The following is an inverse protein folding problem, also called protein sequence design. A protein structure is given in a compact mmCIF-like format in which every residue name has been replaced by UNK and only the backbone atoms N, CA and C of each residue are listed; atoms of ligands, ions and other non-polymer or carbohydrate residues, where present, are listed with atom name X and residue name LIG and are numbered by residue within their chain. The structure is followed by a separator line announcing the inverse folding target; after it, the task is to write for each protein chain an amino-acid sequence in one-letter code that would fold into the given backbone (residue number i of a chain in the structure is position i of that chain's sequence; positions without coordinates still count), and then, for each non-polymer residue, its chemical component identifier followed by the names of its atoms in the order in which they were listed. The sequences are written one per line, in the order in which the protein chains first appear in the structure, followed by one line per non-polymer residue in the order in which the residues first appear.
data_IF_218968018429
#
_entry.id   IF_218968018429
#
_cell.length_a   1.000
_cell.length_b   1.000
_cell.length_c   1.000
_cell.angle_alpha   90.00
_cell.angle_beta   90.00
_cell.angle_gamma   90.00
#
_symmetry.space_group_name_H-M   'P 1'
#
loop_
_entity.id
_entity.type
_entity.pdbx_description
1 polymer ?
#
# COMPACT_ATOMS: atom_id res chain seq x y z
N UNK A 1 16.58 -15.18 -60.03
CA UNK A 1 16.08 -15.62 -58.25
C UNK A 1 16.86 -14.86 -57.40
N UNK A 2 16.62 -13.78 -56.77
CA UNK A 2 17.29 -12.47 -56.26
C UNK A 2 17.11 -13.19 -54.52
N UNK A 3 17.39 -13.61 -53.70
CA UNK A 3 17.60 -14.19 -52.44
C UNK A 3 17.61 -13.20 -51.62
N UNK A 4 16.85 -12.19 -51.01
CA UNK A 4 16.62 -11.19 -50.23
C UNK A 4 17.15 -11.62 -49.09
N UNK A 5 18.35 -11.38 -48.69
CA UNK A 5 18.72 -11.71 -46.89
C UNK A 5 18.11 -10.60 -46.16
N UNK A 6 17.09 -10.64 -45.63
CA UNK A 6 16.44 -10.24 -44.32
C UNK A 6 17.57 -9.96 -42.86
N UNK A 7 18.38 -8.63 -43.15
CA UNK A 7 19.40 -8.65 -41.92
C UNK A 7 18.41 -8.03 -41.12
N UNK A 8 18.43 -8.85 -40.04
CA UNK A 8 17.73 -8.61 -38.58
C UNK A 8 18.79 -8.03 -37.99
N UNK A 9 18.70 -6.23 -38.42
CA UNK A 9 19.56 -5.97 -37.65
C UNK A 9 19.26 -5.77 -35.89
N UNK A 10 20.23 -6.81 -34.96
CA UNK A 10 19.80 -7.32 -33.57
C UNK A 10 20.66 -5.58 -32.93
N UNK A 11 19.79 -4.60 -32.71
CA UNK A 11 20.13 -3.17 -32.15
C UNK A 11 20.63 -3.62 -31.10
N UNK A 12 21.98 -4.23 -30.64
CA UNK A 12 22.63 -4.14 -29.17
C UNK A 12 22.43 -2.63 -28.84
N UNK A 13 21.44 -2.93 -27.68
CA UNK A 13 21.25 -1.75 -26.87
C UNK A 13 21.85 -2.09 -25.46
N UNK A 14 23.09 -1.67 -25.44
CA UNK A 14 24.08 -1.41 -24.73
C UNK A 14 23.70 -0.08 -23.69
N UNK A 15 22.58 0.18 -23.69
CA UNK A 15 21.66 1.22 -22.46
C UNK A 15 21.92 0.46 -20.92
N UNK A 16 22.95 1.16 -20.34
CA UNK A 16 22.15 1.12 -19.04
C UNK A 16 20.93 1.15 -18.63
N UNK A 17 19.65 0.48 -18.84
CA UNK A 17 18.11 0.99 -18.63
C UNK A 17 18.09 1.37 -17.66
N UNK A 18 17.05 2.28 -17.81
CA UNK A 18 16.73 3.99 -16.48
C UNK A 18 16.54 2.71 -15.29
N UNK A 19 16.84 2.71 -14.31
CA UNK A 19 16.42 1.80 -13.21
C UNK A 19 15.06 1.93 -12.43
N UNK A 20 14.91 3.70 -13.08
CA UNK A 20 12.93 4.16 -12.70
C UNK A 20 12.65 3.49 -13.70
N UNK A 21 12.54 3.02 -14.80
CA UNK A 21 11.56 2.86 -15.77
C UNK A 21 10.65 1.90 -15.39
N UNK A 22 9.04 2.83 -15.43
CA UNK A 22 8.23 1.90 -15.11
C UNK A 22 7.97 2.13 -13.87
N UNK A 23 8.34 3.12 -12.98
CA UNK A 23 8.10 3.35 -11.56
C UNK A 23 8.34 4.46 -10.91
N UNK A 24 8.17 5.53 -12.31
CA UNK A 24 8.61 6.99 -12.36
C UNK A 24 7.36 7.46 -12.93
N UNK A 25 6.71 8.39 -11.77
CA UNK A 25 5.14 9.49 -12.47
C UNK A 25 5.59 10.73 -12.00
N UNK A 26 4.80 11.22 -12.79
CA UNK A 26 5.09 13.17 -12.64
C UNK A 26 3.41 12.70 -11.56
N UNK A 27 3.24 13.89 -11.01
CA UNK A 27 2.40 14.53 -10.29
C UNK A 27 1.11 14.53 -10.57
N UNK A 28 1.04 14.65 -12.27
CA UNK A 28 -0.35 14.95 -13.01
C UNK A 28 -0.83 13.11 -13.31
N UNK A 29 -0.14 11.83 -12.47
CA UNK A 29 -0.54 10.68 -12.95
C UNK A 29 0.31 10.04 -13.89
N UNK A 30 0.72 10.77 -14.90
CA UNK A 30 1.52 10.26 -16.18
C UNK A 30 2.75 9.93 -15.80
N UNK A 31 3.60 8.81 -16.63
CA UNK A 31 5.00 8.50 -16.36
C UNK A 31 5.64 9.64 -17.06
N UNK A 32 6.87 9.92 -16.83
CA UNK A 32 8.01 10.64 -17.09
C UNK A 32 8.63 10.31 -18.11
N UNK A 33 8.93 11.42 -19.13
CA UNK A 33 10.11 10.90 -20.33
C UNK A 33 11.43 10.93 -19.96
N UNK A 34 11.83 10.26 -20.55
CA UNK A 34 13.25 10.20 -19.99
C UNK A 34 14.11 10.28 -21.46
N UNK A 35 15.02 10.94 -21.33
CA UNK A 35 15.83 11.27 -22.63
C UNK A 35 16.96 11.72 -22.58
N UNK A 36 17.89 11.41 -23.19
CA UNK A 36 19.64 11.72 -23.09
C UNK A 36 20.21 12.74 -24.40
N UNK A 37 20.29 14.10 -23.82
CA UNK A 37 20.81 14.76 -24.62
C UNK A 37 22.09 14.44 -25.85
N UNK A 38 21.71 14.59 -26.58
CA UNK A 38 22.94 14.07 -27.94
C UNK A 38 23.89 15.01 -27.84
N UNK A 39 24.16 16.03 -27.45
CA UNK A 39 24.97 16.88 -27.55
C UNK A 39 26.09 17.14 -26.10
N UNK A 40 25.57 17.04 -25.23
CA UNK A 40 25.92 17.21 -23.82
C UNK A 40 25.97 15.86 -23.21
N UNK A 41 25.34 14.54 -23.65
CA UNK A 41 25.48 13.45 -23.30
C UNK A 41 24.51 13.22 -21.88
N UNK A 42 24.16 14.26 -21.35
CA UNK A 42 22.96 14.20 -20.11
C UNK A 42 21.82 13.41 -19.88
N UNK A 43 21.50 13.23 -19.18
CA UNK A 43 20.40 12.42 -18.85
C UNK A 43 19.25 13.20 -18.12
N UNK A 44 17.89 13.25 -18.85
CA UNK A 44 17.09 14.38 -18.65
C UNK A 44 15.68 13.54 -18.19
N UNK A 45 15.22 13.97 -17.10
CA UNK A 45 13.59 13.66 -16.83
C UNK A 45 12.81 14.88 -17.80
N UNK A 46 11.17 14.47 -17.87
CA UNK A 46 10.21 15.77 -18.07
C UNK A 46 9.05 15.50 -18.22
N UNK A 47 8.04 16.03 -17.97
CA UNK A 47 6.61 15.97 -18.47
C UNK A 47 6.17 15.98 -19.74
N UNK A 48 5.72 15.28 -20.48
CA UNK A 48 4.93 16.09 -22.00
C UNK A 48 3.57 16.67 -21.66
N UNK A 49 3.15 16.03 -21.01
CA UNK A 49 1.15 16.62 -20.53
C UNK A 49 1.42 17.24 -19.47
N UNK A 50 2.05 17.69 -18.45
CA UNK A 50 1.66 18.64 -17.35
C UNK A 50 2.62 19.74 -17.53
N UNK A 51 1.34 20.59 -17.80
CA UNK A 51 1.16 22.01 -17.67
C UNK A 51 1.80 22.83 -16.80
N UNK A 52 1.95 22.15 -15.33
CA UNK A 52 2.41 23.26 -14.33
C UNK A 52 3.85 22.75 -14.39
N UNK A 53 4.08 21.54 -15.54
CA UNK A 53 5.28 21.30 -15.07
C UNK A 53 6.07 22.03 -16.29
N UNK A 54 5.66 23.67 -17.31
CA UNK A 54 5.97 24.43 -18.08
C UNK A 54 6.77 25.99 -17.91
N UNK A 55 7.54 25.85 -18.44
CA UNK A 55 8.05 27.43 -18.00
C UNK A 55 8.91 27.61 -20.03
N UNK A 56 7.61 28.96 -20.29
CA UNK A 56 7.75 29.78 -21.42
C UNK A 56 7.24 28.70 -22.84
N UNK A 57 5.89 27.60 -22.02
CA UNK A 57 5.59 26.79 -23.21
C UNK A 57 6.66 25.72 -23.61
N UNK A 58 8.02 25.67 -22.92
CA UNK A 58 8.62 24.46 -22.97
C UNK A 58 8.57 23.60 -21.92
N UNK A 59 8.82 22.40 -21.86
CA UNK A 59 8.64 21.33 -20.47
C UNK A 59 9.97 21.70 -20.12
N UNK A 60 9.67 21.63 -18.71
CA UNK A 60 10.86 21.47 -17.18
C UNK A 60 11.33 20.72 -17.75
N UNK A 61 12.79 20.24 -17.24
CA UNK A 61 13.56 18.86 -17.81
C UNK A 61 14.70 19.63 -16.51
N UNK A 62 14.89 17.94 -15.78
CA UNK A 62 15.45 17.66 -14.54
C UNK A 62 16.67 16.96 -15.00
N UNK A 63 17.73 16.88 -14.39
CA UNK A 63 18.69 15.92 -14.30
C UNK A 63 18.56 14.56 -13.82
N UNK A 64 19.00 13.82 -14.69
CA UNK A 64 18.26 12.32 -14.14
C UNK A 64 19.33 11.84 -12.98
N UNK A 65 20.51 12.47 -12.89
CA UNK A 65 21.10 12.36 -11.66
C UNK A 65 20.47 13.05 -10.21
N UNK A 66 19.51 14.29 -10.63
CA UNK A 66 18.94 14.78 -9.28
C UNK A 66 18.37 14.13 -8.97
N UNK A 67 17.36 13.30 -9.72
CA UNK A 67 16.19 12.77 -10.00
C UNK A 67 16.83 11.23 -8.72
N UNK A 68 17.95 10.84 -9.35
CA UNK A 68 18.12 9.35 -8.13
C UNK A 68 18.71 9.65 -7.19
N UNK A 69 19.43 10.67 -6.95
CA UNK A 69 20.25 11.48 -5.47
C UNK A 69 18.74 11.74 -4.94
N UNK A 70 17.86 12.26 -5.30
CA UNK A 70 16.79 12.71 -3.82
C UNK A 70 15.68 11.03 -3.49
N UNK A 71 15.96 10.26 -4.62
CA UNK A 71 15.48 8.64 -4.93
C UNK A 71 16.63 8.24 -3.16
N UNK A 72 17.22 8.65 -3.68
CA UNK A 72 18.26 7.54 -2.83
C UNK A 72 18.52 8.38 -1.19
N UNK A 73 18.10 9.35 -1.05
CA UNK A 73 17.92 10.11 -0.26
C UNK A 73 17.18 10.07 0.97
N UNK A 74 15.88 9.85 -0.34
CA UNK A 74 14.11 9.68 0.12
C UNK A 74 14.40 7.76 1.03
N UNK A 75 14.98 7.31 0.21
CA UNK A 75 15.48 5.72 0.30
C UNK A 75 16.40 5.77 1.90
N UNK A 76 16.73 6.61 2.13
CA UNK A 76 18.12 6.41 3.70
C UNK A 76 17.03 6.82 4.28
N UNK A 77 16.02 8.12 4.71
CA UNK A 77 15.33 8.14 5.45
C UNK A 77 13.78 7.14 5.82
N UNK A 78 13.44 6.60 4.70
CA UNK A 78 12.68 5.35 5.15
C UNK A 78 13.38 4.35 5.60
N UNK A 79 14.56 3.93 5.47
CA UNK A 79 15.45 3.14 5.96
C UNK A 79 15.18 3.18 7.39
N UNK A 80 15.76 4.56 8.06
CA UNK A 80 16.07 4.52 9.05
C UNK A 80 14.69 4.51 9.82
N UNK A 81 13.39 4.67 9.18
CA UNK A 81 12.36 4.90 9.87
C UNK A 81 11.94 3.70 10.47
N UNK A 82 11.89 2.41 9.12
CA UNK A 82 11.88 0.77 9.35
C UNK A 82 13.04 0.05 10.40
N UNK A 83 13.75 0.87 10.52
CA UNK A 83 14.62 0.23 11.17
C UNK A 83 14.52 0.54 13.06
N UNK A 84 13.93 1.72 13.02
CA UNK A 84 13.36 2.02 14.13
C UNK A 84 12.10 1.47 14.84
N UNK A 85 11.23 1.09 13.43
CA UNK A 85 10.14 0.26 13.86
C UNK A 85 10.49 -1.08 14.46
N UNK A 86 11.36 -1.86 13.79
CA UNK A 86 11.46 -3.21 13.42
C UNK A 86 12.29 -3.35 15.42
N UNK A 87 13.34 -2.19 15.65
CA UNK A 87 14.17 -2.09 16.98
C UNK A 87 12.59 -2.11 18.02
N UNK A 88 11.99 -1.53 18.15
CA UNK A 88 10.50 -1.20 18.92
C UNK A 88 9.59 -2.09 18.72
N UNK A 89 9.54 -3.33 17.70
CA UNK A 89 8.79 -4.37 17.62
C UNK A 89 9.56 -5.39 17.91
N UNK A 90 10.80 -5.66 18.61
CA UNK A 90 12.17 -6.62 18.85
C UNK A 90 12.15 -6.18 20.37
N UNK A 91 11.23 -4.73 20.73
CA UNK A 91 11.76 -4.43 22.11
C UNK A 91 10.51 -4.90 23.00
N UNK A 92 9.50 -5.43 22.39
CA UNK A 92 8.11 -6.08 22.47
C UNK A 92 7.00 -4.64 22.16
N UNK A 93 7.18 -3.74 21.74
CA UNK A 93 6.08 -2.91 21.05
C UNK A 93 4.44 -3.74 20.71
N UNK A 94 5.23 -4.95 19.53
CA UNK A 94 4.22 -5.40 19.01
C UNK A 94 3.73 -6.22 19.55
N UNK A 95 3.87 -6.73 20.63
CA UNK A 95 3.27 -7.44 22.00
C UNK A 95 1.81 -6.76 22.44
N UNK A 96 2.15 -5.34 23.15
CA UNK A 96 0.98 -4.61 23.48
C UNK A 96 0.37 -3.87 22.29
N UNK A 97 0.53 -3.47 21.25
CA UNK A 97 -0.05 -2.98 20.12
C UNK A 97 -1.14 -4.24 19.72
N UNK A 98 -0.50 -5.89 19.59
CA UNK A 98 -0.99 -6.85 19.07
C UNK A 98 -2.26 -7.06 20.58
N UNK A 99 -2.06 -7.09 21.60
CA UNK A 99 -2.81 -6.79 22.60
C UNK A 99 -4.01 -6.03 22.72
N UNK A 100 -3.78 -4.46 22.02
CA UNK A 100 -4.64 -3.96 21.98
C UNK A 100 -5.40 -4.27 20.67
N UNK A 101 -5.11 -4.25 19.43
CA UNK A 101 -6.01 -4.97 18.30
C UNK A 101 -6.75 -5.98 18.63
N UNK A 102 -6.30 -7.07 19.48
CA UNK A 102 -7.21 -7.86 20.45
C UNK A 102 -8.42 -6.99 20.94
N UNK A 103 -8.14 -6.37 21.88
CA UNK A 103 -9.05 -6.24 22.86
C UNK A 103 -10.15 -5.22 22.00
N UNK A 104 -10.08 -4.16 20.93
CA UNK A 104 -10.74 -3.71 20.33
C UNK A 104 -11.83 -4.72 19.68
N UNK A 105 -11.02 -5.61 18.62
CA UNK A 105 -11.50 -6.55 17.92
C UNK A 105 -12.57 -7.36 18.80
N UNK A 106 -12.36 -7.45 20.07
CA UNK A 106 -12.95 -9.01 20.95
C UNK A 106 -14.39 -8.19 21.66
N UNK A 107 -14.53 -6.67 21.59
CA UNK A 107 -15.26 -5.80 21.77
C UNK A 107 -16.51 -6.24 20.61
N UNK A 108 -15.38 -5.45 19.17
CA UNK A 108 -16.93 -5.43 17.74
C UNK A 108 -17.15 -6.86 17.43
N UNK A 109 -16.55 -8.13 17.98
CA UNK A 109 -16.88 -9.56 17.55
C UNK A 109 -18.13 -9.58 18.98
N UNK A 110 -17.85 -9.21 20.18
CA UNK A 110 -19.27 -9.36 21.14
C UNK A 110 -20.48 -8.87 20.50
N UNK A 111 -20.53 -7.35 20.04
CA UNK A 111 -21.50 -6.74 19.27
C UNK A 111 -22.12 -7.29 18.16
N UNK A 112 -21.34 -7.93 17.33
CA UNK A 112 -21.84 -8.62 15.95
C UNK A 112 -22.34 -10.03 16.26
N UNK A 113 -21.82 -10.85 17.50
CA UNK A 113 -22.15 -12.25 17.90
C UNK A 113 -23.94 -11.90 18.52
N UNK A 114 -23.64 -11.09 19.55
CA UNK A 114 -25.55 -10.13 20.29
C UNK A 114 -25.77 -10.11 19.23
N UNK A 115 -25.71 -9.44 18.26
CA UNK A 115 -26.97 -9.42 17.16
C UNK A 115 -27.20 -10.51 16.57
N UNK A 116 -26.29 -11.09 16.13
CA UNK A 116 -26.45 -12.72 15.43
C UNK A 116 -27.58 -13.35 16.46
N UNK A 117 -27.30 -13.74 17.55
CA UNK A 117 -28.33 -14.11 18.50
C UNK A 117 -29.70 -12.87 18.63
N UNK A 118 -29.68 -12.25 18.44
CA UNK A 118 -30.77 -11.59 18.31
C UNK A 118 -31.78 -12.31 17.38
N UNK A 119 -31.15 -12.11 16.16
CA UNK A 119 -31.45 -12.39 14.55
C UNK A 119 -31.73 -13.83 14.81
N UNK A 120 -31.21 -14.75 15.44
CA UNK A 120 -31.69 -16.25 15.77
C UNK A 120 -33.21 -16.44 16.30
N UNK A 121 -32.98 -15.49 16.86
CA UNK A 121 -34.78 -15.46 18.24
C UNK A 121 -35.88 -14.80 17.41
N UNK A 122 -35.58 -13.96 16.31
CA UNK A 122 -36.72 -14.20 15.31
C UNK A 122 -37.11 -15.25 14.44
N UNK A 123 -36.74 -16.17 14.31
CA UNK A 123 -36.76 -17.11 13.55
C UNK A 123 -38.17 -18.47 14.04
N UNK A 124 -38.02 -18.91 15.48
CA UNK A 124 -38.77 -19.69 15.68
C UNK A 124 -40.25 -18.89 15.65
N UNK A 125 -40.30 -17.51 16.12
CA UNK A 125 -41.77 -16.73 16.55
C UNK A 125 -42.44 -16.83 14.99
N UNK A 126 -41.63 -16.89 14.02
CA UNK A 126 -41.92 -16.01 12.74
C UNK A 126 -42.45 -17.37 12.00
N UNK A 127 -41.75 -18.73 12.44
CA UNK A 127 -42.64 -19.86 11.89
C UNK A 127 -43.93 -20.37 12.90
N UNK A 128 -43.83 -19.72 14.04
CA UNK A 128 -44.98 -20.14 14.46
C UNK A 128 -46.34 -19.44 14.41
N UNK A 129 -45.62 -18.20 14.00
CA UNK A 129 -46.52 -17.12 13.16
C UNK A 129 -47.66 -17.35 12.03
N UNK A 130 -46.51 -18.25 11.19
CA UNK A 130 -47.01 -19.14 10.25
C UNK A 130 -48.10 -20.00 10.30
N UNK A 131 -47.71 -21.58 11.29
CA UNK A 131 -48.04 -22.10 11.72
C UNK A 131 -49.58 -21.98 12.36
N UNK A 132 -49.81 -20.99 12.87
CA UNK A 132 -50.92 -20.32 13.56
C UNK A 132 -52.12 -19.90 12.84
N UNK A 133 -51.44 -19.38 10.89
CA UNK A 133 -52.35 -18.61 9.84
C UNK A 133 -52.26 -17.55 10.26
N UNK A 134 -51.34 -16.66 11.38
CA UNK A 134 -51.44 -15.19 11.13
C UNK A 134 -51.25 -14.91 10.54
N UNK A 135 -50.00 -15.52 9.68
CA UNK A 135 -48.84 -14.48 8.10
C UNK A 135 -49.45 -15.38 7.16
N UNK A 136 -49.37 -15.21 6.17
CA UNK A 136 -49.33 -16.02 4.40
C UNK A 136 -47.84 -16.23 4.41
N UNK A 137 -48.47 -17.49 3.50
CA UNK A 137 -47.19 -18.15 2.67
C UNK A 137 -46.09 -16.98 1.80
N UNK A 138 -46.22 -16.25 1.59
CA UNK A 138 -45.70 -14.99 0.98
C UNK A 138 -45.14 -13.94 1.64
N UNK A 139 -45.89 -13.75 2.93
CA UNK A 139 -45.23 -12.90 3.97
C UNK A 139 -44.08 -13.60 4.41
N UNK A 140 -44.26 -14.96 5.10
CA UNK A 140 -43.69 -15.77 5.69
C UNK A 140 -42.24 -15.96 5.08
N UNK A 141 -42.14 -16.38 3.58
CA UNK A 141 -41.06 -16.22 2.50
C UNK A 141 -40.45 -14.75 2.61
N UNK A 142 -41.26 -13.55 2.31
CA UNK A 142 -40.42 -12.79 2.52
C UNK A 142 -39.75 -11.95 3.79
N UNK A 143 -40.80 -12.36 5.33
CA UNK A 143 -39.62 -11.90 6.20
C UNK A 143 -37.96 -13.33 5.96
N UNK A 144 -38.51 -14.38 5.54
CA UNK A 144 -37.60 -15.15 6.03
C UNK A 144 -36.37 -14.89 4.87
N UNK A 145 -36.44 -14.57 3.60
CA UNK A 145 -35.39 -13.83 3.45
C UNK A 145 -34.16 -12.93 3.91
N UNK A 146 -35.44 -11.76 4.03
CA UNK A 146 -34.47 -10.69 5.24
C UNK A 146 -34.03 -11.14 6.08
N UNK A 147 -34.29 -12.11 6.89
CA UNK A 147 -33.17 -13.11 8.30
C UNK A 147 -32.24 -13.72 7.29
N UNK A 148 -32.47 -14.55 6.84
CA UNK A 148 -31.31 -15.02 6.07
C UNK A 148 -29.71 -13.71 5.56
N UNK A 149 -30.24 -12.95 4.70
CA UNK A 149 -29.76 -11.75 4.75
C UNK A 149 -29.40 -10.98 5.81
N UNK A 150 -29.81 -10.28 6.61
CA UNK A 150 -29.28 -9.90 7.69
C UNK A 150 -28.27 -11.16 8.54
N UNK A 151 -28.54 -12.32 8.66
CA UNK A 151 -27.62 -13.45 9.09
C UNK A 151 -26.73 -13.20 8.22
N UNK A 152 -26.73 -13.51 6.91
CA UNK A 152 -25.37 -13.53 5.99
C UNK A 152 -24.34 -12.31 6.44
N UNK A 153 -25.10 -11.18 5.82
CA UNK A 153 -24.47 -10.10 6.39
C UNK A 153 -23.54 -10.20 7.79
N UNK A 154 -23.96 -9.80 8.84
CA UNK A 154 -23.47 -10.28 10.17
C UNK A 154 -22.30 -11.53 10.08
N UNK A 155 -22.21 -12.46 9.50
CA UNK A 155 -21.51 -13.42 9.55
C UNK A 155 -20.19 -13.10 8.91
N UNK A 156 -20.21 -12.43 7.59
CA UNK A 156 -19.22 -11.77 6.51
C UNK A 156 -18.66 -10.51 7.64
N UNK A 157 -19.26 -9.79 8.14
CA UNK A 157 -18.68 -9.29 9.33
C UNK A 157 -17.69 -9.45 10.35
N UNK A 158 -18.13 -10.66 10.98
CA UNK A 158 -17.58 -11.32 11.63
C UNK A 158 -16.37 -12.50 11.05
N UNK A 159 -16.58 -12.78 9.97
CA UNK A 159 -15.37 -13.00 9.34
C UNK A 159 -14.02 -11.98 8.90
N UNK A 160 -14.64 -10.61 8.38
CA UNK A 160 -13.54 -9.38 8.28
C UNK A 160 -13.40 -9.39 9.12
N UNK A 161 -13.81 -8.94 10.69
CA UNK A 161 -13.20 -8.84 11.73
C UNK A 161 -12.07 -9.76 12.57
N UNK A 162 -12.27 -11.15 11.94
CA UNK A 162 -11.31 -11.98 12.06
C UNK A 162 -10.30 -12.26 11.38
N UNK A 163 -10.11 -11.83 10.16
CA UNK A 163 -9.18 -11.87 8.74
C UNK A 163 -8.51 -10.97 9.47
N UNK A 164 -8.90 -9.63 9.78
CA UNK A 164 -8.17 -8.38 10.16
C UNK A 164 -7.45 -8.30 11.50
N UNK A 165 -8.36 -9.03 12.31
CA UNK A 165 -7.35 -9.45 13.52
C UNK A 165 -6.14 -10.21 13.15
N UNK A 166 -6.00 -11.53 12.59
CA UNK A 166 -4.89 -12.54 11.95
C UNK A 166 -3.39 -11.41 11.07
N UNK A 167 -4.76 -10.73 10.04
CA UNK A 167 -2.89 -9.93 9.25
C UNK A 167 -2.73 -8.87 10.34
N UNK A 168 -2.83 -8.71 11.19
CA UNK A 168 -2.40 -7.59 11.89
C UNK A 168 -1.33 -8.24 12.89
N UNK A 169 -1.86 -9.37 13.56
CA UNK A 169 -1.22 -10.75 14.02
C UNK A 169 0.31 -10.86 13.68
N UNK A 170 0.38 -11.18 12.52
CA UNK A 170 1.53 -11.91 11.54
C UNK A 170 1.99 -10.47 11.02
N UNK A 171 1.62 -9.24 11.08
CA UNK A 171 2.55 -8.44 10.65
C UNK A 171 3.11 -7.73 11.98
N UNK A 172 2.74 -7.44 13.26
CA UNK A 172 3.67 -7.35 14.34
C UNK A 172 4.34 -8.62 15.29
N UNK A 173 4.20 -9.75 14.35
CA UNK A 173 5.03 -11.07 14.44
C UNK A 173 6.70 -10.50 14.71
N UNK A 174 7.32 -11.21 15.32
CA UNK A 174 8.96 -11.32 15.42
C UNK A 174 9.43 -12.21 14.03
N UNK A 175 7.86 -13.06 13.58
CA UNK A 175 8.31 -13.95 12.64
C UNK A 175 8.20 -13.35 11.27
N UNK A 176 7.82 -12.46 10.99
CA UNK A 176 7.33 -11.53 10.08
C UNK A 176 8.78 -11.63 8.90
N UNK A 177 8.57 -12.17 7.52
CA UNK A 177 9.75 -12.16 6.75
C UNK A 177 10.14 -10.39 6.67
N UNK A 178 9.86 -9.66 6.50
CA UNK A 178 10.05 -8.36 6.02
C UNK A 178 10.81 -7.84 7.29
N UNK A 179 10.67 -7.94 8.75
CA UNK A 179 11.16 -7.48 10.00
C UNK A 179 12.51 -8.33 9.59
N UNK A 180 12.85 -9.83 9.16
CA UNK A 180 13.61 -10.31 9.65
C UNK A 180 14.93 -9.46 8.32
N UNK A 181 13.90 -9.57 6.84
CA UNK A 181 14.67 -8.38 5.50
C UNK A 181 15.72 -6.85 6.12
N UNK A 182 14.53 -6.52 7.14
CA UNK A 182 14.59 -5.06 7.34
C UNK A 182 16.46 -5.01 7.86
N UNK A 183 16.68 -6.40 9.10
CA UNK A 183 17.24 -6.22 9.88
C UNK A 183 18.60 -6.80 9.39
N UNK A 184 18.59 -7.46 7.82
CA UNK A 184 19.42 -7.52 6.84
C UNK A 184 19.81 -6.41 5.56
N UNK A 185 19.13 -5.37 5.50
CA UNK A 185 18.82 -5.20 4.47
C UNK A 185 19.78 -3.52 4.57
N UNK A 186 20.68 -3.46 3.50
CA UNK A 186 21.35 -2.32 3.45
C UNK A 186 21.01 -1.53 2.21
N UNK A 187 20.83 -0.24 2.52
CA UNK A 187 20.81 1.18 1.43
C UNK A 187 21.72 1.06 0.36
N UNK A 188 21.10 0.16 -0.90
CA UNK A 188 22.29 0.31 -2.17
C UNK A 188 23.04 1.60 -2.21
N UNK A 189 24.19 1.05 -2.36
CA UNK A 189 25.56 2.23 -3.06
C UNK A 189 24.68 3.32 -4.36
N UNK A 190 24.37 1.87 -5.22
CA UNK A 190 23.47 2.80 -6.33
C UNK A 190 22.26 2.25 -6.66
N UNK A 191 21.10 3.20 -6.88
CA UNK A 191 20.21 2.87 -7.90
C UNK A 191 19.96 2.00 -9.42
N UNK A 192 20.16 0.68 -8.23
CA UNK A 192 19.65 -0.25 -9.45
C UNK A 192 18.23 -0.60 -9.74
N UNK A 193 17.72 -1.42 -11.27
CA UNK A 193 17.02 -1.99 -11.85
C UNK A 193 16.24 -3.12 -10.63
N UNK A 194 16.97 -3.88 -10.33
CA UNK A 194 16.39 -5.01 -9.14
C UNK A 194 16.25 -4.84 -8.49
N UNK A 195 16.58 -3.95 -7.46
CA UNK A 195 16.40 -3.17 -6.47
C UNK A 195 14.78 -2.05 -6.11
N UNK A 196 14.68 -1.24 -7.40
CA UNK A 196 13.67 -0.76 -7.53
C UNK A 196 12.50 -1.80 -7.94
N UNK A 197 12.58 -2.44 -8.86
CA UNK A 197 11.51 -3.78 -9.12
C UNK A 197 11.54 -4.54 -7.92
N UNK A 198 12.05 -4.72 -6.87
CA UNK A 198 12.04 -5.59 -5.79
C UNK A 198 11.41 -4.66 -4.45
N UNK A 199 11.43 -3.04 -4.16
CA UNK A 199 11.00 -2.35 -2.81
C UNK A 199 10.42 -1.59 -3.52
N UNK A 200 10.31 -0.69 -4.22
CA UNK A 200 9.52 0.59 -4.96
C UNK A 200 8.88 0.12 -6.16
N UNK A 201 7.43 0.73 -5.47
CA UNK A 201 6.40 0.50 -6.09
C UNK A 201 5.76 1.77 -7.17
N UNK A 202 6.05 2.99 -6.70
CA UNK A 202 6.17 4.41 -6.84
C UNK A 202 7.38 5.38 -6.74
N UNK A 203 7.85 6.25 -7.83
CA UNK A 203 8.07 7.12 -7.48
C UNK A 203 7.42 8.61 -8.12
N UNK A 204 7.13 9.26 -7.22
CA UNK A 204 5.84 10.45 -7.79
C UNK A 204 7.15 11.90 -7.65
N UNK A 205 6.95 12.43 -8.73
CA UNK A 205 8.13 13.41 -9.15
C UNK A 205 7.28 15.13 -9.15
N UNK A 206 7.59 15.95 -8.42
CA UNK A 206 6.91 17.21 -9.14
C UNK A 206 8.27 17.99 -9.70
N UNK A 207 8.85 18.17 -10.73
CA UNK A 207 9.60 19.29 -11.46
C UNK A 207 9.13 20.14 -11.28
N UNK A 208 10.46 21.16 -10.59
CA UNK A 208 10.48 22.28 -9.93
C UNK A 208 11.62 23.21 -11.21
N UNK A 209 11.46 24.38 -11.08
CA UNK A 209 12.43 24.80 -12.08
C UNK A 209 13.85 25.10 -11.69
N UNK A 210 14.74 25.47 -11.85
CA UNK A 210 16.07 25.57 -11.87
C UNK A 210 16.31 23.59 -11.85
N UNK A 211 16.22 22.98 -12.37
CA UNK A 211 16.75 21.52 -12.63
C UNK A 211 16.40 21.05 -11.26
N UNK A 212 15.28 21.26 -10.52
CA UNK A 212 14.95 20.68 -9.03
C UNK A 212 13.99 19.70 -9.19
N UNK A 213 13.45 19.13 -8.44
CA UNK A 213 12.87 18.02 -8.02
C UNK A 213 12.19 17.96 -6.95
N UNK A 214 10.95 17.77 -6.28
CA UNK A 214 10.45 17.20 -5.61
C UNK A 214 10.03 15.88 -5.54
N UNK A 215 10.53 14.60 -4.60
CA UNK A 215 9.44 13.40 -5.29
C UNK A 215 9.11 12.71 -3.54
N UNK A 216 8.22 12.22 -4.24
CA UNK A 216 7.63 11.40 -3.32
C UNK A 216 7.71 9.94 -3.65
N UNK A 217 8.15 8.95 -2.81
CA UNK A 217 8.52 7.79 -2.45
C UNK A 217 7.37 6.89 -1.71
N UNK A 218 6.68 5.81 -3.04
CA UNK A 218 6.16 4.77 -2.44
C UNK A 218 6.70 3.66 -2.66
N UNK A 219 7.22 2.69 -1.60
CA UNK A 219 7.23 1.26 -1.04
C UNK A 219 6.62 0.48 -1.21
N UNK A 220 7.20 -0.80 -1.77
CA UNK A 220 6.02 -1.91 -1.86
C UNK A 220 5.20 -2.13 0.01
N UNK A 221 6.33 -2.25 0.83
CA UNK A 221 5.63 -2.16 2.01
C UNK A 221 4.97 -1.20 2.72
N UNK A 222 4.27 -0.10 1.81
CA UNK A 222 3.16 1.25 2.23
C UNK A 222 2.16 0.86 3.11
N UNK A 223 1.81 -0.69 3.19
CA UNK A 223 0.99 -1.04 4.40
C UNK A 223 1.41 -0.81 6.15
N UNK A 224 2.40 -0.93 6.06
CA UNK A 224 3.05 -1.14 7.25
C UNK A 224 3.45 -0.04 7.77
N UNK A 225 3.70 1.36 6.91
CA UNK A 225 3.48 2.62 7.28
C UNK A 225 2.22 3.07 8.53
N UNK A 226 0.77 2.13 7.77
CA UNK A 226 -0.09 2.61 8.20
C UNK A 226 -0.65 1.97 9.55
N UNK A 227 0.06 0.82 9.60
CA UNK A 227 0.26 0.49 11.41
C UNK A 227 0.95 0.65 11.76
N UNK A 228 1.98 1.45 11.68
CA UNK A 228 3.39 2.38 12.75
C UNK A 228 2.10 3.71 13.12
N UNK A 229 1.84 4.61 12.15
CA UNK A 229 1.13 5.51 12.99
C UNK A 229 0.10 5.41 13.88
N UNK A 230 -0.38 4.29 13.98
CA UNK A 230 -1.52 3.48 14.85
C UNK A 230 -0.21 3.63 16.18
N UNK A 231 0.63 2.85 16.39
CA UNK A 231 1.84 2.17 17.56
C UNK A 231 2.06 3.96 18.04
N UNK A 232 2.70 5.08 17.16
CA UNK A 232 2.87 6.18 17.66
C UNK A 232 2.14 7.21 18.40
N UNK A 233 0.50 6.80 17.91
CA UNK A 233 -0.18 7.82 18.53
C UNK A 233 -0.64 7.33 19.62
N UNK A 234 -0.45 5.84 20.44
CA UNK A 234 -1.05 5.28 21.75
C UNK A 234 0.46 5.70 22.26
N UNK A 235 1.63 5.54 21.88
CA UNK A 235 2.48 5.67 23.20
C UNK A 235 3.03 7.74 23.38
N UNK A 236 2.11 8.48 22.74
CA UNK A 236 1.79 9.69 22.72
C UNK A 236 0.55 10.11 23.82
N UNK A 237 -0.79 9.06 23.59
CA UNK A 237 -1.92 9.15 24.75
C UNK A 237 -1.48 8.97 26.32
N UNK A 238 -0.04 7.56 26.51
CA UNK A 238 -0.33 6.94 27.78
C UNK A 238 0.84 8.09 28.52
N UNK A 239 1.07 9.48 28.04
CA UNK A 239 2.56 10.21 28.57
C UNK A 239 1.23 11.93 29.24
N UNK A 240 0.14 11.67 29.33
CA UNK A 240 -0.58 12.72 29.81
C UNK A 240 -1.51 12.47 31.00
N UNK A 241 -1.05 11.19 31.75
CA UNK A 241 -1.73 11.13 33.00
C UNK A 241 -0.44 11.37 34.40
N UNK A 242 -0.33 12.24 34.60
CA UNK A 242 0.25 12.25 35.74
C UNK A 242 -0.38 14.21 36.18
#
# INVERSE_FOLDING_TARGET
LREGENKISIRKSYKKPNPLAKHIVCTCGRALCWHKDKKTGEELFYCRYCRAHKENGKNLKVPAATIYKNVMDALELEHLEEEKLAAAIQQGAGKKAIEVVRAERSVQMKSVLAELNMEQFRRVPLYESYMANEITEEQYYAELMDYEEAHRKLNEQLTAIMEDTLVWERALSLRNPWIQQMAQYKAPEELDRSFVKKYIEQVTVTLLGDGQAEIGLTMKTYEWKQMLGRIEMEETDDGTKE
#
